data_IF_141160137588
#
_entry.id   IF_141160137588
#
_cell.length_a   1.000
_cell.length_b   1.000
_cell.length_c   1.000
_cell.angle_alpha   90.00
_cell.angle_beta   90.00
_cell.angle_gamma   90.00
#
_symmetry.space_group_name_H-M   'P 1'
#
loop_
_entity.id
_entity.type
_entity.pdbx_description
1 polymer ?
#
# COMPACT_ATOMS: atom_id res chain seq x y z
N UNK A 1 -5.64 -19.00 5.14
CA UNK A 1 -3.87 -19.71 5.89
C UNK A 1 -3.51 -18.15 5.55
N UNK A 2 -2.78 -17.80 6.90
CA UNK A 2 -2.17 -16.52 6.74
C UNK A 2 -0.59 -16.65 6.62
N UNK A 3 -0.32 -17.60 5.69
CA UNK A 3 0.79 -17.74 4.94
C UNK A 3 0.59 -17.67 3.51
N UNK A 4 -0.74 -17.01 2.90
CA UNK A 4 -0.82 -17.02 1.69
C UNK A 4 -0.94 -15.70 1.62
N UNK A 5 -1.28 -15.19 2.73
CA UNK A 5 -1.54 -13.87 2.60
C UNK A 5 0.38 -12.89 2.33
N UNK A 6 0.89 -13.17 3.05
CA UNK A 6 2.06 -12.50 2.62
C UNK A 6 2.42 -13.09 1.06
N UNK A 7 2.77 -14.01 0.79
CA UNK A 7 2.84 -14.66 -0.47
C UNK A 7 2.32 -13.62 -1.35
N UNK A 8 0.92 -13.90 -1.34
CA UNK A 8 -0.31 -12.35 -2.11
C UNK A 8 0.39 -11.09 -2.49
N UNK A 9 0.74 -10.61 -1.10
CA UNK A 9 1.10 -9.01 -0.89
C UNK A 9 2.29 -8.81 -1.96
N UNK A 10 3.62 -9.51 -1.76
CA UNK A 10 4.56 -9.41 -2.56
C UNK A 10 4.67 -9.56 -3.95
N UNK A 11 3.28 -11.09 -4.45
CA UNK A 11 3.12 -10.76 -5.80
C UNK A 11 2.38 -9.83 -6.32
N UNK A 12 1.60 -9.57 -5.64
CA UNK A 12 0.55 -8.20 -5.90
C UNK A 12 1.72 -6.59 -6.25
N UNK A 13 2.28 -6.43 -4.69
CA UNK A 13 3.05 -5.21 -5.22
C UNK A 13 4.03 -5.17 -6.40
N UNK A 14 4.98 -6.60 -6.44
CA UNK A 14 5.71 -6.39 -7.76
C UNK A 14 4.70 -5.98 -8.95
N UNK A 15 3.31 -7.03 -9.25
CA UNK A 15 2.64 -6.76 -10.14
C UNK A 15 2.20 -4.95 -10.33
N UNK A 16 1.76 -4.34 -9.27
CA UNK A 16 1.56 -3.32 -9.44
C UNK A 16 2.46 -2.32 -9.78
N UNK A 17 3.91 -2.12 -8.77
CA UNK A 17 4.65 -1.82 -9.24
C UNK A 17 5.17 -1.63 -11.17
N UNK A 18 5.16 -2.66 -11.32
CA UNK A 18 5.63 -2.92 -12.52
C UNK A 18 4.67 -2.63 -13.94
N UNK A 19 2.98 -2.77 -13.19
CA UNK A 19 2.11 -1.44 -14.21
C UNK A 19 2.06 -0.87 -14.37
N UNK A 20 2.64 0.34 -13.36
CA UNK A 20 2.55 1.48 -13.69
C UNK A 20 1.75 2.39 -12.93
N UNK A 21 1.38 1.37 -11.51
CA UNK A 21 0.23 2.13 -10.72
C UNK A 21 1.36 3.34 -9.43
N UNK A 22 0.85 4.06 -9.14
CA UNK A 22 1.44 5.02 -8.64
C UNK A 22 1.67 5.25 -7.10
N UNK A 23 0.17 5.24 -6.42
CA UNK A 23 -0.06 4.35 -5.06
C UNK A 23 -0.70 2.85 -4.79
N UNK A 24 -0.57 2.03 -3.87
CA UNK A 24 -0.58 0.98 -3.42
C UNK A 24 -1.21 0.79 -2.33
N UNK A 25 -2.88 0.57 -1.75
CA UNK A 25 -3.62 0.36 -0.43
C UNK A 25 -4.20 -0.82 0.60
N UNK A 26 -3.06 -1.31 1.30
CA UNK A 26 -3.45 -2.29 1.81
C UNK A 26 -4.13 -1.83 3.29
N UNK A 27 -5.53 -2.31 3.12
CA UNK A 27 -5.81 -2.31 4.23
C UNK A 27 -6.16 -3.47 5.57
N UNK A 28 -5.70 -3.53 6.43
CA UNK A 28 -5.66 -4.32 7.83
C UNK A 28 -6.91 -3.97 8.55
N UNK A 29 -8.22 -4.63 8.56
CA UNK A 29 -9.13 -4.51 10.03
C UNK A 29 -8.96 -4.57 10.85
N UNK A 30 -8.19 -5.54 10.92
CA UNK A 30 -8.04 -7.16 11.99
C UNK A 30 -6.72 -6.43 13.39
N UNK A 31 -6.07 -5.27 12.45
CA UNK A 31 -5.14 -5.07 13.24
C UNK A 31 -5.24 -3.47 13.61
N UNK A 32 -6.38 -2.80 12.23
CA UNK A 32 -6.89 -1.24 12.06
C UNK A 32 -5.67 -0.66 11.76
N UNK A 33 -4.75 -1.12 10.41
CA UNK A 33 -3.44 -0.69 9.89
C UNK A 33 -4.01 -0.52 8.87
N UNK A 34 -3.48 0.80 8.01
CA UNK A 34 -3.49 0.74 6.64
C UNK A 34 -1.56 1.32 6.34
N UNK A 35 -1.42 0.42 5.10
CA UNK A 35 -0.13 0.63 4.54
C UNK A 35 -0.26 0.84 3.25
N UNK A 36 0.58 1.64 3.02
CA UNK A 36 0.53 2.79 1.64
C UNK A 36 2.02 2.67 1.08
N UNK A 37 2.25 2.26 -0.62
CA UNK A 37 3.46 1.64 -1.10
C UNK A 37 3.18 3.34 -2.25
N UNK A 38 4.14 3.83 -2.65
CA UNK A 38 4.35 4.91 -3.56
C UNK A 38 4.86 4.60 -4.28
N UNK A 39 4.89 4.78 -6.26
CA UNK A 39 5.77 4.08 -6.54
C UNK A 39 6.37 5.52 -7.51
N UNK A 40 7.59 5.34 -7.65
CA UNK A 40 7.85 6.46 -8.56
C UNK A 40 8.81 6.16 -9.65
N UNK A 41 8.73 5.89 -10.77
CA UNK A 41 9.01 5.01 -12.39
C UNK A 41 9.71 3.39 -11.80
N UNK A 42 8.36 2.98 -11.44
CA UNK A 42 8.04 1.50 -11.24
C UNK A 42 9.07 1.91 -10.20
N UNK A 43 9.57 2.11 -9.16
CA UNK A 43 10.47 1.60 -7.95
C UNK A 43 9.58 2.28 -6.67
N UNK A 44 9.78 1.55 -5.43
CA UNK A 44 8.99 2.02 -4.37
C UNK A 44 9.54 3.35 -4.00
N UNK A 45 8.81 4.16 -4.02
CA UNK A 45 9.47 5.51 -3.36
C UNK A 45 9.53 5.73 -2.50
N UNK A 46 8.16 5.52 -1.49
CA UNK A 46 7.73 5.87 -0.16
C UNK A 46 6.60 4.28 0.20
N UNK A 47 7.10 4.08 1.61
CA UNK A 47 6.39 3.31 2.45
C UNK A 47 5.74 4.19 3.51
N UNK A 48 4.58 4.24 3.96
CA UNK A 48 3.96 5.02 5.18
C UNK A 48 2.72 3.33 5.79
N UNK A 49 2.83 3.91 6.85
CA UNK A 49 1.79 3.04 8.31
C UNK A 49 1.45 4.14 8.39
N UNK A 50 0.09 3.54 9.00
CA UNK A 50 -0.87 4.06 9.82
C UNK A 50 -1.85 3.45 10.34
N UNK A 51 -2.16 3.51 11.91
CA UNK A 51 -2.69 2.80 12.54
C UNK A 51 -4.15 3.77 13.20
N UNK A 52 -4.90 3.07 13.70
CA UNK A 52 -6.09 3.26 14.91
C UNK A 52 -6.91 4.59 13.91
N UNK A 53 -6.93 5.68 14.57
CA UNK A 53 -7.61 6.85 14.02
C UNK A 53 -7.03 8.07 13.45
N UNK A 54 -5.52 7.21 12.62
CA UNK A 54 -4.68 8.20 12.17
C UNK A 54 -5.64 9.19 10.70
N UNK A 55 -5.72 9.71 10.36
CA UNK A 55 -6.27 10.52 9.16
C UNK A 55 -5.27 10.15 8.19
N UNK A 56 -5.67 9.77 7.03
CA UNK A 56 -4.80 9.42 5.64
C UNK A 56 -4.98 10.01 4.36
N UNK A 57 -4.34 10.69 3.83
CA UNK A 57 -5.02 11.32 2.72
C UNK A 57 -3.75 10.75 1.77
N UNK A 58 -4.47 10.71 0.79
CA UNK A 58 -3.34 10.46 -1.04
C UNK A 58 -2.38 11.12 -1.24
N UNK A 59 -1.01 10.62 -1.68
CA UNK A 59 -0.48 11.90 -2.13
C UNK A 59 -0.36 12.37 -3.14
N UNK A 60 -0.85 11.41 -4.62
CA UNK A 60 -1.45 11.32 -5.66
C UNK A 60 -2.62 12.47 -6.00
N UNK A 61 -3.82 11.99 -5.04
CA UNK A 61 -4.90 12.66 -5.37
C UNK A 61 -5.33 13.58 -3.76
N UNK A 62 -5.11 14.38 -4.10
CA UNK A 62 -5.09 15.50 -2.64
C UNK A 62 -6.65 16.02 -2.26
N UNK A 63 -7.16 15.44 -1.57
CA UNK A 63 -8.28 15.60 -0.72
C UNK A 63 -9.66 14.78 -1.13
N UNK A 64 -8.73 13.74 -1.28
CA UNK A 64 -9.86 12.64 -0.98
C UNK A 64 -10.20 11.96 0.15
#
# INVERSE_FOLDING_TARGET
SDSTKSKDLIKKLDLYQESGVKEYWVVNPSSAEIYIYTFIANTIDEFRTFKGDEKVESVIFPGL
#
